data_IF_017948470017
#
_entry.id   IF_017948470017
#
_cell.length_a   1.000
_cell.length_b   1.000
_cell.length_c   1.000
_cell.angle_alpha   90.00
_cell.angle_beta   90.00
_cell.angle_gamma   90.00
#
_symmetry.space_group_name_H-M   'P 1'
#
loop_
_entity.id
_entity.type
_entity.pdbx_description
1 polymer ?
#
# COMPACT_ATOMS: atom_id res chain seq x y z
N UNK A 1 -15.84 -6.71 7.64
CA UNK A 1 -15.49 -5.30 7.51
C UNK A 1 -14.70 -4.66 8.69
N UNK A 2 -13.75 -3.94 8.40
CA UNK A 2 -12.64 -3.49 9.59
C UNK A 2 -12.82 -1.83 9.71
N UNK A 3 -13.11 -1.05 10.16
CA UNK A 3 -13.01 0.10 10.25
C UNK A 3 -11.71 0.55 11.20
N UNK A 4 -10.74 1.42 10.54
CA UNK A 4 -9.51 1.81 11.09
C UNK A 4 -9.57 3.13 10.79
N UNK A 5 -9.32 4.15 11.84
CA UNK A 5 -9.12 5.62 12.14
C UNK A 5 -7.60 5.31 12.37
N UNK A 6 -6.86 4.47 12.72
CA UNK A 6 -5.29 4.88 12.60
C UNK A 6 -4.70 4.32 12.13
N UNK A 7 -3.06 4.27 11.88
CA UNK A 7 -2.45 3.26 11.32
C UNK A 7 -2.03 1.97 11.97
N UNK A 8 -2.04 1.76 13.58
CA UNK A 8 -1.96 0.76 14.36
C UNK A 8 -3.72 -0.09 14.57
N UNK A 9 -4.68 0.88 14.29
CA UNK A 9 -5.88 0.08 14.01
C UNK A 9 -6.03 -0.63 12.51
N UNK A 10 -5.15 -0.13 11.60
CA UNK A 10 -5.40 -0.06 10.30
C UNK A 10 -4.07 -1.72 10.37
N UNK A 11 -2.99 -1.55 10.58
CA UNK A 11 -2.12 -2.38 11.30
C UNK A 11 -2.55 -3.56 11.60
N UNK A 12 -3.62 -3.81 12.85
CA UNK A 12 -4.15 -5.07 13.44
C UNK A 12 -5.19 -5.56 12.58
N UNK A 13 -6.44 -4.85 12.03
CA UNK A 13 -6.96 -5.51 10.92
C UNK A 13 -6.23 -6.35 9.79
N UNK A 14 -5.05 -5.34 9.08
CA UNK A 14 -4.45 -6.37 7.74
C UNK A 14 -4.00 -7.29 8.45
N UNK A 15 -3.62 -7.62 9.49
CA UNK A 15 -3.22 -8.52 9.94
C UNK A 15 -3.86 -9.93 10.55
N UNK A 16 -5.30 -9.58 10.88
CA UNK A 16 -6.36 -10.37 11.12
C UNK A 16 -6.55 -10.88 10.25
N UNK A 17 -6.98 -9.91 9.46
CA UNK A 17 -7.55 -10.14 7.54
C UNK A 17 -6.43 -11.28 6.75
N UNK A 18 -5.04 -10.93 7.18
CA UNK A 18 -4.42 -12.32 6.23
C UNK A 18 -3.93 -13.50 6.84
N UNK A 19 -4.33 -13.28 7.91
CA UNK A 19 -4.30 -14.68 8.63
C UNK A 19 -5.33 -15.44 8.55
N UNK A 20 -6.27 -15.24 7.86
CA UNK A 20 -7.78 -16.02 8.01
C UNK A 20 -7.36 -16.42 6.16
N UNK A 21 -7.66 -17.46 5.91
CA UNK A 21 -7.23 -18.39 4.55
C UNK A 21 -7.86 -18.25 3.79
N UNK A 22 -9.48 -17.84 4.00
CA UNK A 22 -10.83 -17.42 3.30
C UNK A 22 -10.58 -16.34 2.60
N UNK A 23 -10.13 -15.36 3.21
CA UNK A 23 -9.58 -14.04 2.53
C UNK A 23 -8.69 -13.90 1.24
N UNK A 24 -9.50 -13.64 0.53
CA UNK A 24 -8.65 -13.17 -0.99
C UNK A 24 -8.63 -12.29 -1.34
N UNK A 25 -9.21 -11.57 -1.08
CA UNK A 25 -9.41 -9.47 -1.27
C UNK A 25 -9.15 -8.51 -0.01
N UNK A 26 -7.84 -7.96 0.15
CA UNK A 26 -8.12 -6.90 1.31
C UNK A 26 -8.35 -5.71 0.23
N UNK A 27 -9.32 -5.12 0.67
CA UNK A 27 -9.34 -3.34 0.06
C UNK A 27 -9.46 -2.68 1.38
N UNK A 28 -7.93 -1.62 0.79
CA UNK A 28 -7.30 -0.29 1.90
C UNK A 28 -7.05 0.78 1.39
N UNK A 29 -7.37 2.17 2.15
CA UNK A 29 -6.99 3.07 1.40
C UNK A 29 -5.67 3.36 0.84
N UNK A 30 -5.64 4.40 -0.22
CA UNK A 30 -4.12 4.36 -0.31
C UNK A 30 -3.14 5.03 1.08
N UNK A 31 -4.25 6.03 1.80
CA UNK A 31 -3.63 6.75 2.85
C UNK A 31 -3.22 5.75 4.00
N UNK A 32 -3.50 4.73 4.59
CA UNK A 32 -3.35 3.72 5.35
C UNK A 32 -2.42 3.00 5.01
N UNK A 33 -2.60 2.48 3.40
CA UNK A 33 -1.16 1.48 2.45
C UNK A 33 0.21 2.16 2.41
N UNK A 34 0.08 3.49 2.56
CA UNK A 34 1.08 4.41 2.59
C UNK A 34 2.35 4.17 3.78
N UNK A 35 1.06 4.69 5.15
CA UNK A 35 1.58 4.21 6.19
C UNK A 35 1.85 2.27 6.78
N UNK A 36 1.46 1.36 5.91
CA UNK A 36 1.22 0.56 5.82
C UNK A 36 2.20 -0.85 4.99
N UNK A 37 3.17 0.04 4.09
CA UNK A 37 4.00 -0.39 2.72
C UNK A 37 5.00 -1.80 3.05
N UNK A 38 5.25 -1.41 4.22
CA UNK A 38 6.55 -2.65 4.76
C UNK A 38 5.46 -3.73 5.08
N UNK A 39 4.21 -3.53 5.94
CA UNK A 39 3.65 -5.01 6.55
C UNK A 39 3.18 -5.45 4.96
N UNK A 40 2.29 -4.40 4.18
CA UNK A 40 1.74 -4.95 2.98
C UNK A 40 2.70 -5.85 2.18
N UNK A 41 4.07 -5.00 2.00
CA UNK A 41 5.52 -6.29 1.37
C UNK A 41 5.25 -7.62 1.70
N UNK A 42 5.68 -7.48 3.05
CA UNK A 42 5.71 -8.76 3.68
C UNK A 42 4.90 -9.65 3.74
N UNK A 43 3.59 -9.18 3.66
CA UNK A 43 2.28 -9.79 3.47
C UNK A 43 1.94 -10.68 2.11
N UNK A 44 2.60 -10.12 1.29
CA UNK A 44 2.66 -10.39 0.12
C UNK A 44 3.79 -11.59 -0.74
N UNK A 45 4.29 -11.27 0.03
CA UNK A 45 5.81 -12.15 -0.58
C UNK A 45 6.04 -13.50 -0.66
N UNK A 46 5.53 -13.78 -1.64
CA UNK A 46 5.96 -15.22 -2.55
C UNK A 46 4.59 -15.75 -1.80
N UNK A 47 3.46 -14.85 -1.46
CA UNK A 47 1.96 -15.41 -2.07
C UNK A 47 0.83 -15.25 -2.70
N UNK A 48 0.31 -15.80 -2.86
CA UNK A 48 -0.87 -15.14 -4.02
C UNK A 48 -2.21 -15.06 -3.74
N UNK A 49 -2.32 -14.98 -2.25
CA UNK A 49 -3.29 -14.82 -1.24
C UNK A 49 -3.22 -14.10 -0.06
N UNK A 50 -3.14 -12.83 0.47
CA UNK A 50 -4.56 -12.39 -0.22
C UNK A 50 -4.25 -11.05 -1.46
N UNK A 51 -4.52 -10.80 -2.08
CA UNK A 51 -4.77 -9.63 -2.99
C UNK A 51 -5.05 -8.26 -2.17
N UNK A 52 -3.95 -7.64 -2.47
CA UNK A 52 -4.10 -6.40 -1.93
C UNK A 52 -4.72 -5.11 -2.95
N UNK A 53 -5.77 -4.47 -2.86
CA UNK A 53 -6.06 -3.19 -3.75
C UNK A 53 -6.14 -1.98 -3.01
N UNK A 54 -5.11 -1.03 -3.17
CA UNK A 54 -5.21 0.24 -2.29
C UNK A 54 -6.88 1.42 -3.54
N UNK A 55 -7.26 1.75 -2.88
CA UNK A 55 -8.82 2.97 -3.27
C UNK A 55 -8.20 4.13 -2.59
N UNK A 56 -8.73 5.23 -3.19
CA UNK A 56 -8.66 6.65 -2.55
C UNK A 56 -9.66 6.56 -1.39
N UNK A 57 -9.36 7.29 -0.55
CA UNK A 57 -10.23 7.65 0.46
C UNK A 57 -11.22 8.97 0.29
N UNK A 58 -11.99 9.06 1.28
CA UNK A 58 -13.08 10.00 0.94
C UNK A 58 -12.73 11.65 0.63
N UNK A 59 -11.54 11.81 0.91
CA UNK A 59 -10.61 12.97 0.36
C UNK A 59 -10.26 13.06 -0.80
N UNK A 60 -10.59 12.09 -1.79
CA UNK A 60 -9.90 12.01 -2.76
C UNK A 60 -8.58 11.40 -3.02
N UNK A 61 -7.86 11.00 -4.44
CA UNK A 61 -6.59 10.12 -4.16
C UNK A 61 -5.51 10.84 -3.36
N UNK A 62 -4.27 10.26 -2.91
CA UNK A 62 -3.05 11.28 -2.61
C UNK A 62 -2.42 11.45 -3.61
N UNK A 63 -2.03 12.99 -3.27
CA UNK A 63 -0.97 13.37 -4.79
C UNK A 63 -0.08 12.99 -4.76
N UNK A 64 0.70 12.42 -5.44
CA UNK A 64 1.70 11.49 -5.32
C UNK A 64 3.30 12.91 -5.44
N UNK A 65 3.89 12.72 -4.24
CA UNK A 65 5.34 13.92 -4.14
C UNK A 65 5.62 13.69 -4.99
N UNK A 66 6.02 12.34 -6.05
CA UNK A 66 7.08 12.27 -6.78
C UNK A 66 6.33 11.47 -7.75
N UNK A 67 6.99 11.94 -9.04
CA UNK A 67 6.32 11.96 -10.53
C UNK A 67 6.78 10.36 -10.54
N UNK A 68 6.12 9.95 -11.06
CA UNK A 68 5.93 8.27 -11.80
C UNK A 68 7.50 7.67 -12.41
N UNK A 69 7.80 8.60 -13.65
CA UNK A 69 8.59 9.07 -14.41
C UNK A 69 9.57 9.00 -13.99
N UNK A 70 9.96 9.53 -12.87
CA UNK A 70 11.30 10.11 -11.68
C UNK A 70 11.96 8.78 -11.12
N UNK A 71 10.58 7.90 -10.59
CA UNK A 71 11.10 6.88 -9.85
C UNK A 71 11.28 6.21 -10.87
N UNK A 72 10.85 5.78 -11.69
CA UNK A 72 10.77 4.68 -13.00
C UNK A 72 12.85 5.06 -13.50
N UNK A 73 12.87 6.13 -13.84
CA UNK A 73 14.65 6.34 -13.76
C UNK A 73 15.39 6.03 -12.43
N UNK A 74 15.07 6.87 -11.45
CA UNK A 74 16.05 6.19 -10.84
C UNK A 74 16.44 4.71 -9.90
N UNK A 75 14.96 3.97 -10.40
CA UNK A 75 15.19 2.34 -10.25
C UNK A 75 16.17 1.73 -11.53
N UNK A 76 15.96 2.59 -12.62
CA UNK A 76 16.94 2.05 -14.04
C UNK A 76 18.10 2.56 -14.02
N UNK A 77 18.41 3.27 -13.18
CA UNK A 77 19.39 4.19 -13.31
C UNK A 77 20.75 4.29 -11.90
N UNK A 78 19.53 4.57 -11.22
CA UNK A 78 20.45 4.84 -10.12
C UNK A 78 20.60 6.21 -9.21
N UNK A 79 20.15 7.49 -10.16
CA UNK A 79 20.80 8.26 -10.20
C UNK A 79 19.43 9.75 -10.30
N UNK A 80 19.87 10.96 -9.60
CA UNK A 80 18.45 11.51 -9.29
C UNK A 80 18.62 12.68 -10.32
N UNK A 81 17.67 12.47 -11.39
CA UNK A 81 17.51 14.08 -12.22
C UNK A 81 16.49 14.83 -11.50
N UNK A 82 17.78 16.14 -12.09
CA UNK A 82 16.84 17.45 -11.09
C UNK A 82 16.07 17.83 -13.10
N UNK A 83 14.99 17.44 -12.94
CA UNK A 83 14.32 18.60 -13.99
C UNK A 83 14.23 19.67 -13.90
N UNK A 84 14.54 20.96 -14.51
CA UNK A 84 14.12 22.48 -13.94
C UNK A 84 12.84 22.32 -15.07
#
# INVERSE_FOLDING_TARGET
GYVAENIESARKALNEASLNPDVGLIIITERLAQGLRKDISHLTEGKITPLIVEIPDKFGPIEEKVDPIKELIKKAVGVEIKLE
#
